data_IF_159791564333
#
_entry.id   IF_159791564333
#
_cell.length_a   1.000
_cell.length_b   1.000
_cell.length_c   1.000
_cell.angle_alpha   90.00
_cell.angle_beta   90.00
_cell.angle_gamma   90.00
#
_symmetry.space_group_name_H-M   'P 1'
#
loop_
_entity.id
_entity.type
_entity.pdbx_description
1 polymer ?
#
# COMPACT_ATOMS: atom_id res chain seq x y z
N UNK A 1 -66.12 15.72 9.66
CA UNK A 1 -64.73 15.78 10.06
C UNK A 1 -63.54 14.75 10.20
N UNK A 2 -63.12 14.41 8.88
CA UNK A 2 -62.70 12.69 8.52
C UNK A 2 -61.69 12.68 9.92
N UNK A 3 -61.68 11.74 10.41
CA UNK A 3 -60.59 10.92 11.26
C UNK A 3 -59.19 10.84 10.43
N UNK A 4 -57.54 11.92 11.11
CA UNK A 4 -56.80 11.28 10.62
C UNK A 4 -56.09 10.00 10.87
N UNK A 5 -56.50 8.43 10.43
CA UNK A 5 -56.36 7.50 10.62
C UNK A 5 -54.56 7.45 10.36
N UNK A 6 -53.71 7.54 11.38
CA UNK A 6 -52.02 7.15 11.39
C UNK A 6 -52.22 6.02 10.74
N UNK A 7 -51.64 5.80 9.51
CA UNK A 7 -51.16 4.60 8.84
C UNK A 7 -49.93 4.04 10.13
N UNK A 8 -50.34 2.53 10.03
CA UNK A 8 -49.72 1.84 10.59
C UNK A 8 -47.60 2.09 10.05
N UNK A 9 -47.14 3.06 10.64
CA UNK A 9 -45.63 3.04 10.37
C UNK A 9 -45.26 1.99 10.79
N UNK A 10 -44.90 1.08 9.01
CA UNK A 10 -44.68 0.13 9.10
C UNK A 10 -43.60 -0.65 10.03
N UNK A 11 -43.33 -1.48 11.11
CA UNK A 11 -42.47 -1.67 11.87
C UNK A 11 -41.15 -1.89 11.56
N UNK A 12 -41.03 -2.98 10.41
CA UNK A 12 -40.18 -3.41 9.56
C UNK A 12 -39.23 -2.18 8.75
N UNK A 13 -39.99 -1.08 8.16
CA UNK A 13 -39.15 -0.52 7.36
C UNK A 13 -38.32 0.68 8.71
N UNK A 14 -38.60 0.56 9.56
CA UNK A 14 -37.89 1.46 11.11
C UNK A 14 -36.73 0.25 11.59
N UNK A 15 -36.97 -1.03 11.17
CA UNK A 15 -35.39 -2.02 10.96
C UNK A 15 -34.99 -1.79 10.20
N UNK A 16 -35.68 -2.34 8.96
CA UNK A 16 -34.53 -1.75 7.88
C UNK A 16 -33.56 -0.43 8.14
N UNK A 17 -34.03 0.69 8.36
CA UNK A 17 -33.58 1.82 8.53
C UNK A 17 -32.11 1.88 9.81
N UNK A 18 -32.40 1.34 10.32
CA UNK A 18 -31.64 0.57 11.77
C UNK A 18 -30.58 0.27 11.14
N UNK A 19 -31.07 -1.36 10.42
CA UNK A 19 -29.35 -1.89 9.97
C UNK A 19 -28.94 -1.28 8.84
N UNK A 20 -29.43 -0.17 7.98
CA UNK A 20 -28.63 0.40 6.90
C UNK A 20 -27.96 1.57 7.53
N UNK A 21 -28.36 2.25 8.92
CA UNK A 21 -27.46 3.02 9.15
C UNK A 21 -26.11 2.42 10.29
N UNK A 22 -26.52 1.19 10.63
CA UNK A 22 -25.09 0.48 10.66
C UNK A 22 -24.26 -0.19 9.65
N UNK A 23 -24.35 -0.67 9.06
CA UNK A 23 -23.91 -0.97 7.97
C UNK A 23 -22.98 -0.13 7.52
N UNK A 24 -23.53 1.24 7.38
CA UNK A 24 -23.20 2.93 6.79
C UNK A 24 -22.04 2.96 7.49
N UNK A 25 -22.43 3.28 9.39
CA UNK A 25 -21.49 3.45 10.34
C UNK A 25 -20.21 2.83 9.96
N UNK A 26 -20.30 1.51 9.91
CA UNK A 26 -19.05 0.35 9.85
C UNK A 26 -18.48 0.47 8.37
N UNK A 27 -19.88 0.72 7.54
CA UNK A 27 -18.71 1.08 6.40
C UNK A 27 -17.93 2.22 6.21
N UNK A 28 -17.95 3.24 6.54
CA UNK A 28 -17.39 4.54 6.72
C UNK A 28 -16.38 4.53 7.61
N UNK A 29 -16.10 3.58 8.82
CA UNK A 29 -15.36 3.59 9.88
C UNK A 29 -13.97 2.76 8.98
N UNK A 30 -14.51 1.62 8.57
CA UNK A 30 -13.86 0.84 7.84
C UNK A 30 -12.79 1.38 6.65
N UNK A 31 -13.86 2.36 5.87
CA UNK A 31 -13.03 3.04 4.78
C UNK A 31 -12.08 4.17 5.14
N UNK A 32 -12.46 4.84 6.12
CA UNK A 32 -11.49 5.80 7.12
C UNK A 32 -9.63 4.91 7.26
N UNK A 33 -9.93 3.40 7.89
CA UNK A 33 -8.82 3.12 8.43
C UNK A 33 -7.90 2.47 7.14
N UNK A 34 -9.12 2.07 6.42
CA UNK A 34 -8.34 1.50 4.93
C UNK A 34 -7.87 2.45 4.40
N UNK A 35 -8.20 3.80 4.35
CA UNK A 35 -7.73 5.18 3.80
C UNK A 35 -6.13 5.20 4.23
N UNK A 36 -5.92 5.18 5.76
CA UNK A 36 -5.08 4.83 6.28
C UNK A 36 -3.73 4.08 6.20
N UNK A 37 -3.95 2.82 5.71
CA UNK A 37 -3.52 1.92 5.01
C UNK A 37 -2.76 2.03 3.70
N UNK A 38 -3.32 2.54 2.86
CA UNK A 38 -3.33 2.72 1.55
C UNK A 38 -2.31 4.07 1.62
N UNK A 39 -2.36 5.08 2.33
CA UNK A 39 -1.45 5.95 2.48
C UNK A 39 -0.27 5.60 2.99
N UNK A 40 -0.24 4.99 4.04
CA UNK A 40 1.26 4.61 4.52
C UNK A 40 1.45 3.35 3.26
N UNK A 41 0.98 2.89 2.56
CA UNK A 41 1.87 1.98 1.93
C UNK A 41 2.20 2.71 0.66
N UNK A 42 1.21 3.76 -0.02
CA UNK A 42 1.45 4.54 -0.79
C UNK A 42 2.99 5.26 -0.83
N UNK A 43 3.45 5.76 0.77
CA UNK A 43 4.72 6.48 1.25
C UNK A 43 5.68 5.43 1.44
N UNK A 44 5.57 4.40 1.63
CA UNK A 44 6.57 3.69 1.55
C UNK A 44 7.38 3.05 0.35
N UNK A 45 6.02 3.02 -0.65
CA UNK A 45 5.94 2.71 -2.47
C UNK A 45 6.90 4.39 -2.85
N UNK A 46 6.53 4.92 -2.57
CA UNK A 46 7.16 6.40 -3.16
C UNK A 46 8.78 6.41 -2.34
N UNK A 47 8.55 6.02 -1.21
CA UNK A 47 10.43 5.85 -0.78
C UNK A 47 11.70 4.64 -1.71
N UNK A 48 10.50 3.91 -1.84
CA UNK A 48 11.31 2.51 -2.28
C UNK A 48 11.47 2.95 -4.03
N UNK A 49 10.57 3.67 -3.96
CA UNK A 49 11.01 4.21 -5.83
C UNK A 49 11.85 5.42 -5.49
N UNK A 50 11.88 6.22 -4.86
CA UNK A 50 12.90 6.96 -4.75
C UNK A 50 14.36 6.66 -4.69
N UNK A 51 14.35 5.31 -3.38
CA UNK A 51 15.99 4.66 -3.55
C UNK A 51 16.15 3.68 -4.53
N UNK A 52 15.13 3.37 -5.67
CA UNK A 52 15.79 2.53 -6.65
C UNK A 52 16.06 3.56 -7.91
N UNK A 53 15.85 4.89 -7.77
CA UNK A 53 16.32 5.95 -8.81
C UNK A 53 17.38 6.18 -8.06
N UNK A 54 17.70 6.38 -6.98
CA UNK A 54 19.00 6.69 -6.49
C UNK A 54 19.95 5.54 -6.90
N UNK A 55 19.74 4.48 -6.68
CA UNK A 55 20.35 3.66 -7.25
C UNK A 55 21.13 3.30 -8.80
N UNK A 56 19.96 3.89 -9.21
CA UNK A 56 19.76 4.28 -10.79
C UNK A 56 20.85 5.35 -10.84
N UNK A 57 20.65 5.99 -10.70
CA UNK A 57 21.81 7.40 -10.50
C UNK A 57 23.52 6.82 -10.27
N UNK A 58 23.09 6.00 -9.07
CA UNK A 58 24.76 5.75 -8.84
C UNK A 58 25.16 4.56 -9.73
N UNK A 59 24.08 4.13 -10.15
CA UNK A 59 25.10 2.70 -10.84
C UNK A 59 25.50 3.35 -12.58
N UNK A 60 25.10 4.73 -12.76
CA UNK A 60 25.30 5.21 -14.05
C UNK A 60 26.69 6.12 -13.74
N UNK A 61 26.78 6.42 -12.47
CA UNK A 61 27.98 7.09 -12.75
C UNK A 61 29.08 6.18 -11.95
N UNK A 62 29.10 5.05 -11.49
CA UNK A 62 29.62 4.38 -11.45
C UNK A 62 30.39 3.39 -13.63
N UNK A 63 28.85 3.17 -13.74
CA UNK A 63 29.28 2.82 -15.24
C UNK A 63 30.38 3.98 -16.14
N UNK A 64 29.81 5.29 -15.83
CA UNK A 64 30.96 6.19 -16.64
C UNK A 64 32.40 6.43 -15.88
N UNK A 65 32.52 5.98 -14.09
CA UNK A 65 34.25 5.76 -14.31
C UNK A 65 34.50 4.27 -14.70
N UNK A 66 33.89 3.04 -14.59
CA UNK A 66 34.55 2.24 -14.96
C UNK A 66 34.76 2.36 -17.05
N UNK A 67 33.42 3.14 -17.88
CA UNK A 67 33.94 3.67 -19.39
C UNK A 67 35.54 4.15 -19.30
N UNK A 68 35.36 5.52 -18.25
CA UNK A 68 36.32 6.10 -18.21
C UNK A 68 38.27 5.51 -18.30
N UNK A 69 37.67 4.36 -17.18
CA UNK A 69 38.87 3.60 -16.80
C UNK A 69 39.53 2.61 -17.93
N UNK A 70 38.42 2.02 -18.67
CA UNK A 70 38.32 1.25 -20.08
C UNK A 70 39.33 1.96 -21.03
N UNK A 71 39.00 3.36 -21.34
CA UNK A 71 39.75 4.32 -22.22
C UNK A 71 40.89 4.64 -22.04
N UNK A 72 41.01 4.74 -20.30
CA UNK A 72 42.59 5.12 -19.82
C UNK A 72 43.49 3.89 -19.89
N UNK A 73 42.87 3.15 -19.73
CA UNK A 73 43.71 1.35 -19.96
C UNK A 73 44.10 1.37 -21.08
N UNK A 74 43.56 1.64 -22.67
CA UNK A 74 44.21 1.22 -23.76
C UNK A 74 44.94 2.62 -24.17
N UNK A 75 44.19 4.08 -23.52
CA UNK A 75 45.46 5.19 -23.70
C UNK A 75 46.78 4.77 -23.13
N UNK A 76 46.82 4.49 -21.90
CA UNK A 76 47.86 3.68 -21.29
C UNK A 76 49.02 2.28 -21.66
N UNK A 77 48.44 2.32 -22.35
CA UNK A 77 49.31 0.63 -23.51
C UNK A 77 49.80 1.17 -24.66
N UNK A 78 49.45 2.67 -24.97
CA UNK A 78 49.78 3.22 -26.50
C UNK A 78 50.57 4.71 -25.62
N UNK A 79 50.71 4.84 -24.26
CA UNK A 79 51.59 5.51 -23.79
C UNK A 79 53.37 5.79 -23.65
N UNK A 80 53.53 6.60 -23.89
CA UNK A 80 55.51 6.74 -23.60
C UNK A 80 55.78 6.37 -21.89
N UNK A 81 56.65 5.99 -21.38
CA UNK A 81 57.19 5.20 -20.15
C UNK A 81 57.06 6.46 -19.42
N UNK A 82 57.65 7.87 -19.62
CA UNK A 82 57.54 9.41 -19.23
C UNK A 82 56.18 9.30 -18.47
N UNK A 83 54.88 9.06 -19.41
CA UNK A 83 53.61 9.12 -18.93
C UNK A 83 52.98 8.43 -17.73
N UNK A 84 53.50 6.87 -17.99
CA UNK A 84 52.81 6.06 -17.74
C UNK A 84 52.30 6.03 -15.84
N UNK A 85 53.42 6.86 -15.42
CA UNK A 85 52.73 7.07 -13.65
C UNK A 85 52.00 7.74 -14.08
N UNK A 86 51.21 8.60 -14.14
CA UNK A 86 50.23 9.44 -14.55
C UNK A 86 48.94 8.86 -14.46
N UNK A 87 48.92 8.34 -15.50
CA UNK A 87 48.18 7.09 -16.06
C UNK A 87 47.76 5.88 -14.89
N UNK A 88 48.54 5.57 -14.00
CA UNK A 88 48.35 4.24 -13.14
C UNK A 88 47.85 4.98 -12.19
N UNK A 89 48.36 6.21 -11.67
CA UNK A 89 47.70 7.59 -10.90
C UNK A 89 46.11 7.48 -10.80
N UNK A 90 45.51 7.55 -12.06
CA UNK A 90 44.38 7.94 -12.40
C UNK A 90 43.77 6.32 -12.21
N UNK A 91 44.53 5.61 -12.81
CA UNK A 91 43.44 4.55 -12.63
C UNK A 91 42.96 4.26 -11.40
N UNK A 92 44.32 4.03 -10.54
CA UNK A 92 43.70 3.44 -9.05
C UNK A 92 43.02 4.34 -8.40
N UNK A 93 42.96 5.53 -8.52
CA UNK A 93 42.06 6.76 -8.41
C UNK A 93 40.31 6.52 -8.95
N UNK A 94 40.03 5.92 -10.43
CA UNK A 94 38.90 5.15 -10.73
C UNK A 94 38.83 3.94 -10.28
N UNK A 95 39.30 3.27 -9.87
CA UNK A 95 39.15 1.76 -8.80
C UNK A 95 38.51 2.36 -7.63
N UNK A 96 39.08 3.38 -6.93
CA UNK A 96 38.30 3.55 -5.31
C UNK A 96 37.18 4.37 -5.41
N UNK A 97 36.90 4.94 -6.69
CA UNK A 97 35.10 5.58 -6.88
C UNK A 97 34.53 4.60 -7.58
N UNK A 98 35.15 3.99 -7.91
CA UNK A 98 34.24 2.58 -8.61
C UNK A 98 33.57 1.30 -7.18
N UNK A 99 35.02 0.86 -6.63
CA UNK A 99 34.51 0.36 -5.00
C UNK A 99 33.54 1.22 -4.39
N UNK A 100 33.41 2.68 -4.29
CA UNK A 100 32.63 3.37 -2.89
C UNK A 100 31.36 3.54 -3.69
N UNK A 101 31.39 3.61 -5.32
CA UNK A 101 29.79 3.74 -5.70
C UNK A 101 29.49 2.18 -5.30
N UNK A 102 29.74 0.98 -5.72
CA UNK A 102 29.71 -0.07 -5.36
C UNK A 102 28.86 -0.66 -3.70
N UNK A 103 29.71 0.01 -2.94
CA UNK A 103 29.41 -0.09 -1.56
C UNK A 103 27.87 0.78 -1.48
N UNK A 104 27.94 1.80 -2.09
CA UNK A 104 26.58 2.40 -1.61
C UNK A 104 25.74 2.29 -2.15
N UNK A 105 25.58 1.47 -3.48
CA UNK A 105 24.83 1.01 -4.49
C UNK A 105 24.04 -0.05 -3.32
N UNK A 106 24.63 -0.84 -2.94
CA UNK A 106 24.29 -1.87 -1.66
C UNK A 106 23.65 -1.37 -0.74
N UNK A 107 24.21 -0.45 -0.60
CA UNK A 107 23.32 0.14 0.68
C UNK A 107 21.97 0.86 0.63
N UNK A 108 21.97 1.65 -0.95
CA UNK A 108 20.66 1.98 -1.28
C UNK A 108 19.93 1.13 -1.78
N UNK A 109 20.38 -0.24 -2.15
CA UNK A 109 19.02 -1.52 -2.47
C UNK A 109 18.56 -2.50 -1.59
N UNK A 110 19.29 -2.07 -0.41
CA UNK A 110 18.98 -2.66 0.83
C UNK A 110 18.02 -1.58 1.55
N UNK A 111 17.99 -0.88 1.47
CA UNK A 111 17.08 0.21 1.70
C UNK A 111 15.87 0.49 0.92
N UNK A 112 15.80 -0.22 -0.20
CA UNK A 112 15.05 0.22 -1.38
C UNK A 112 14.02 -1.18 -1.01
N UNK A 113 14.38 -2.69 -0.84
CA UNK A 113 14.07 -3.70 -0.46
C UNK A 113 13.35 -3.73 0.52
N UNK A 114 13.89 -2.45 1.89
CA UNK A 114 13.17 -2.74 2.94
C UNK A 114 11.86 -1.82 3.15
N UNK A 115 11.81 -0.72 2.16
CA UNK A 115 10.69 -0.06 2.10
C UNK A 115 9.54 -0.79 1.22
N UNK A 116 9.89 -1.44 0.12
CA UNK A 116 9.10 -2.40 -0.60
C UNK A 116 8.61 -3.51 0.54
N UNK A 117 9.38 -3.92 1.94
CA UNK A 117 8.60 -5.10 2.61
C UNK A 117 7.74 -4.33 3.51
N UNK A 118 8.08 -3.14 3.98
CA UNK A 118 6.64 -1.74 4.42
C UNK A 118 5.89 -2.05 3.99
N UNK A 119 6.11 -1.29 2.59
CA UNK A 119 4.26 -1.45 1.58
C UNK A 119 3.62 -2.78 1.63
N UNK A 120 4.50 -3.71 1.37
CA UNK A 120 3.48 -5.39 1.31
C UNK A 120 2.86 -5.12 2.79
N UNK A 121 3.87 -5.25 3.53
CA UNK A 121 3.11 -5.64 5.00
C UNK A 121 1.60 -4.53 4.61
N UNK A 122 1.93 -2.84 4.70
CA UNK A 122 0.33 -1.94 4.70
C UNK A 122 -0.54 -2.90 3.71
N UNK A 123 -0.16 -2.97 2.38
CA UNK A 123 -1.08 -3.61 1.70
C UNK A 123 -1.71 -4.83 2.14
N UNK A 124 -1.10 -5.60 2.33
CA UNK A 124 -1.69 -7.08 3.42
C UNK A 124 -2.81 -6.45 4.37
N UNK A 125 -2.80 -5.41 5.18
CA UNK A 125 -3.21 -5.15 5.93
C UNK A 125 -4.68 -4.37 5.51
N UNK A 126 -4.09 -3.51 4.33
CA UNK A 126 -5.24 -2.77 3.45
C UNK A 126 -6.29 -3.43 3.13
N UNK A 127 -5.73 -4.24 2.63
CA UNK A 127 -6.71 -5.52 1.53
C UNK A 127 -7.75 -6.07 2.28
N UNK A 128 -7.75 -6.44 3.81
CA UNK A 128 -8.93 -7.05 4.22
C UNK A 128 -10.22 -5.89 4.46
N UNK A 129 -9.75 -4.55 4.27
CA UNK A 129 -10.30 -3.67 4.75
C UNK A 129 -11.33 -3.22 3.91
N UNK A 130 -10.61 -3.55 2.50
CA UNK A 130 -11.39 -2.86 1.27
C UNK A 130 -12.51 -4.12 0.47
N UNK A 131 -12.18 -5.56 0.87
CA UNK A 131 -12.95 -6.53 0.67
C UNK A 131 -13.89 -6.39 1.65
N UNK A 132 -14.12 -5.55 2.95
CA UNK A 132 -15.08 -5.57 3.93
C UNK A 132 -16.15 -4.31 3.30
N UNK A 133 -15.59 -3.09 3.06
CA UNK A 133 -16.40 -2.19 2.04
C UNK A 133 -17.08 -2.75 1.22
N UNK A 134 -16.67 -3.50 0.53
CA UNK A 134 -17.70 -3.84 -0.87
C UNK A 134 -18.60 -4.70 -0.90
N UNK A 135 -18.39 -5.44 0.91
CA UNK A 135 -19.54 -6.06 0.98
C UNK A 135 -20.85 -5.53 1.90
N UNK A 136 -20.68 -4.24 2.52
CA UNK A 136 -21.52 -3.13 3.19
C UNK A 136 -21.90 -2.16 2.28
N UNK A 137 -20.87 -2.22 1.21
CA UNK A 137 -21.47 -1.51 0.32
C UNK A 137 -23.14 -1.74 -0.43
N UNK A 138 -22.65 -2.90 -0.97
CA UNK A 138 -23.67 -4.44 -1.59
C UNK A 138 -24.68 -4.53 -0.89
N UNK A 139 -24.42 -4.89 0.34
CA UNK A 139 -25.86 -4.22 1.51
C UNK A 139 -26.71 -3.50 1.57
N UNK A 140 -25.91 -1.99 1.82
CA UNK A 140 -26.69 -1.33 2.14
C UNK A 140 -27.21 -0.72 0.44
N UNK A 141 -26.72 -1.23 -0.83
CA UNK A 141 -27.69 -1.14 -1.98
C UNK A 141 -28.92 -1.47 -1.91
N UNK A 142 -28.57 -2.79 -1.47
CA UNK A 142 -29.60 -3.78 -1.43
C UNK A 142 -31.21 -2.98 -0.66
N UNK A 143 -30.36 -2.48 0.50
CA UNK A 143 -31.18 -2.40 1.73
C UNK A 143 -32.21 -1.13 0.93
N UNK A 144 -31.14 -0.54 0.42
CA UNK A 144 -32.01 0.89 -0.30
C UNK A 144 -33.22 0.33 -1.38
N UNK A 145 -32.84 -0.52 -2.05
CA UNK A 145 -33.83 -1.44 -2.90
C UNK A 145 -34.94 -2.05 -2.56
N UNK A 146 -34.69 -2.45 -1.63
CA UNK A 146 -35.72 -3.04 -0.42
C UNK A 146 -36.38 -2.24 0.36
N UNK A 147 -36.66 -0.53 0.64
CA UNK A 147 -37.59 0.11 0.85
C UNK A 147 -37.57 0.61 -0.53
N UNK A 148 -37.21 0.87 -1.06
CA UNK A 148 -37.89 1.21 -2.64
C UNK A 148 -39.00 0.12 -3.17
N UNK A 149 -39.03 -0.55 -3.52
CA UNK A 149 -39.83 -1.87 -3.75
C UNK A 149 -40.64 -2.55 -2.91
N UNK A 150 -40.71 -1.79 -1.75
CA UNK A 150 -41.66 -2.23 -0.20
C UNK A 150 -41.81 -3.49 -0.04
N UNK A 151 -40.77 -4.62 -0.54
CA UNK A 151 -40.49 -5.85 -0.72
C UNK A 151 -40.13 -6.83 0.30
N UNK A 152 -40.40 -7.48 1.82
CA UNK A 152 -39.51 -7.72 2.53
C UNK A 152 -38.57 -8.86 2.18
N UNK A 153 -39.06 -9.91 1.17
CA UNK A 153 -38.01 -10.75 0.90
C UNK A 153 -36.55 -10.38 0.53
N UNK A 154 -36.37 -8.99 -0.18
CA UNK A 154 -35.45 -8.06 -0.84
C UNK A 154 -34.76 -7.58 0.60
N UNK A 155 -35.49 -6.91 1.25
CA UNK A 155 -34.80 -7.16 2.99
C UNK A 155 -33.72 -7.70 3.47
N UNK A 156 -34.38 -9.11 3.81
CA UNK A 156 -33.69 -10.96 4.43
C UNK A 156 -31.96 -11.00 3.18
N UNK A 157 -32.40 -10.72 2.18
CA UNK A 157 -31.18 -10.73 1.28
C UNK A 157 -30.28 -9.69 1.65
N UNK A 158 -30.50 -8.37 1.58
CA UNK A 158 -29.79 -7.18 1.97
C UNK A 158 -29.15 -7.51 3.67
N UNK A 159 -30.01 -8.29 4.45
CA UNK A 159 -29.23 -9.09 5.86
C UNK A 159 -28.37 -9.78 5.87
N UNK A 160 -28.86 -11.07 4.99
CA UNK A 160 -27.56 -11.64 4.40
C UNK A 160 -26.44 -11.26 4.08
N UNK A 161 -26.61 -10.61 3.03
CA UNK A 161 -25.30 -9.80 2.63
C UNK A 161 -24.33 -8.63 3.24
N UNK A 162 -25.01 -8.14 3.86
CA UNK A 162 -24.60 -7.04 5.04
C UNK A 162 -23.97 -7.92 6.27
N UNK A 163 -24.74 -9.07 6.96
CA UNK A 163 -24.32 -10.09 7.63
C UNK A 163 -23.08 -10.45 7.43
N UNK A 164 -22.67 -10.94 6.09
CA UNK A 164 -21.28 -11.43 5.62
C UNK A 164 -20.55 -10.29 5.46
N UNK A 165 -20.54 -9.04 5.17
CA UNK A 165 -20.04 -7.90 5.49
C UNK A 165 -19.38 -7.91 6.64
N UNK A 166 -20.26 -7.89 7.67
CA UNK A 166 -19.74 -7.36 8.88
C UNK A 166 -18.81 -8.51 9.83
N UNK A 167 -19.19 -9.53 9.31
CA UNK A 167 -18.28 -10.36 9.67
C UNK A 167 -16.84 -10.32 9.12
N UNK A 168 -16.87 -10.10 7.57
CA UNK A 168 -15.26 -9.46 7.20
C UNK A 168 -14.60 -8.39 7.66
N UNK A 169 -15.42 -7.31 8.49
CA UNK A 169 -15.11 -6.06 8.67
C UNK A 169 -14.77 -6.79 10.38
N UNK A 170 -15.30 -6.77 10.99
CA UNK A 170 -15.10 -8.03 12.24
C UNK A 170 -13.73 -8.59 12.48
N UNK A 171 -13.54 -9.77 11.55
CA UNK A 171 -12.13 -10.03 10.71
C UNK A 171 -11.63 -9.31 10.68
N UNK A 172 -11.30 -8.28 9.80
CA UNK A 172 -10.88 -7.52 9.56
C UNK A 172 -10.12 -6.33 11.02
N UNK A 173 -11.43 -6.06 11.30
CA UNK A 173 -10.42 -5.56 13.25
C UNK A 173 -9.82 -6.25 13.81
N UNK A 174 -10.29 -7.19 13.43
CA UNK A 174 -9.65 -8.49 14.64
C UNK A 174 -8.34 -8.79 14.34
N UNK A 175 -8.03 -8.72 12.87
CA UNK A 175 -6.72 -9.21 12.01
C UNK A 175 -5.54 -8.07 12.74
N UNK A 176 -6.52 -6.90 12.23
CA UNK A 176 -5.82 -5.66 12.78
C UNK A 176 -5.10 -5.36 13.92
N UNK A 177 -6.00 -5.88 14.93
CA UNK A 177 -5.52 -5.87 16.43
C UNK A 177 -4.61 -6.19 16.91
N UNK A 178 -4.99 -8.08 16.36
CA UNK A 178 -3.58 -8.66 16.71
C UNK A 178 -2.76 -8.63 15.36
N UNK A 179 -2.56 -8.56 14.58
CA UNK A 179 -1.14 -7.49 13.84
C UNK A 179 -0.49 -6.66 14.53
N UNK A 180 -1.06 -5.51 15.43
CA UNK A 180 -0.98 -4.72 15.72
C UNK A 180 0.00 -5.17 17.36
N UNK A 181 -0.77 -6.45 18.18
CA UNK A 181 -0.09 -6.65 19.10
C UNK A 181 1.30 -7.48 18.84
N UNK A 182 1.31 -7.99 17.57
CA UNK A 182 2.38 -8.87 16.90
C UNK A 182 3.79 -7.64 16.81
N UNK A 183 3.72 -6.49 16.17
CA UNK A 183 4.63 -5.82 15.75
C UNK A 183 5.11 -4.96 16.82
N UNK A 184 3.91 -4.76 18.25
CA UNK A 184 4.35 -4.08 19.17
C UNK A 184 4.58 -5.09 20.58
N UNK A 185 4.85 -6.62 20.28
CA UNK A 185 5.07 -7.29 21.09
C UNK A 185 6.59 -8.05 20.88
N UNK A 186 7.14 -7.68 19.30
CA UNK A 186 8.59 -8.21 19.43
C UNK A 186 9.65 -7.05 20.41
N UNK A 187 10.46 -7.84 20.72
CA UNK A 187 11.38 -6.95 21.99
C UNK A 187 12.68 -6.49 20.68
#
# INVERSE_FOLDING_TARGET
MSTAASEPKEMWLNWLAITTIIMSASATLGSSKSAGFTSGAMMAQNKASDQWAFYQAKSIKQHSFELQKDILQVQLAQAPAATSAKFVEKLNAYDANIERYTKERKEVKADAERFEHERDLSQKNGKLFGTSIIYLQIGITLSALAALLKKKPVWWLSLVVGAAGMLYFLNGFYYAYKGVTILVGMP
#
